data_IF_455388719094
#
_entry.id   IF_455388719094
#
_cell.length_a   1.000
_cell.length_b   1.000
_cell.length_c   1.000
_cell.angle_alpha   90.00
_cell.angle_beta   90.00
_cell.angle_gamma   90.00
#
_symmetry.space_group_name_H-M   'P 1'
#
loop_
_entity.id
_entity.type
_entity.pdbx_description
1 polymer ?
#
# COMPACT_ATOMS: atom_id res chain seq x y z
N UNK A 1 -30.01 52.04 -14.05
CA UNK A 1 -29.45 50.60 -12.62
C UNK A 1 -28.74 49.48 -14.12
N UNK A 2 -27.51 49.93 -14.48
CA UNK A 2 -26.83 48.97 -15.34
C UNK A 2 -26.45 47.89 -14.89
N UNK A 3 -26.85 46.43 -14.77
CA UNK A 3 -26.14 45.53 -14.88
C UNK A 3 -24.95 45.12 -16.00
N UNK A 4 -23.67 45.33 -15.48
CA UNK A 4 -22.62 44.41 -16.06
C UNK A 4 -22.30 42.95 -15.61
N UNK A 5 -23.03 42.39 -17.34
CA UNK A 5 -22.63 40.95 -17.34
C UNK A 5 -20.56 41.17 -17.67
N UNK A 6 -20.17 40.45 -16.85
CA UNK A 6 -18.76 40.11 -16.52
C UNK A 6 -18.73 38.59 -16.93
N UNK A 7 -17.88 38.76 -18.04
CA UNK A 7 -16.37 37.71 -18.31
C UNK A 7 -16.35 36.51 -17.57
N UNK A 8 -17.31 35.29 -19.14
CA UNK A 8 -16.45 33.70 -18.33
C UNK A 8 -17.91 33.02 -18.58
N UNK A 9 -17.56 32.01 -19.50
CA UNK A 9 -18.22 31.05 -19.56
C UNK A 9 -18.26 30.09 -17.97
N UNK A 10 -19.52 30.26 -17.00
CA UNK A 10 -19.11 29.36 -15.82
C UNK A 10 -18.68 27.46 -16.50
N UNK A 11 -17.49 27.44 -15.76
CA UNK A 11 -17.14 26.29 -16.36
C UNK A 11 -18.23 25.11 -15.74
N UNK A 12 -18.16 24.27 -16.34
CA UNK A 12 -19.11 22.91 -15.21
C UNK A 12 -18.46 22.47 -14.71
N UNK A 13 -18.62 22.13 -13.44
CA UNK A 13 -18.21 21.73 -11.83
C UNK A 13 -17.37 20.56 -12.63
N UNK A 14 -16.22 20.36 -12.41
CA UNK A 14 -15.68 19.48 -12.90
C UNK A 14 -15.98 18.04 -11.88
N UNK A 15 -16.45 16.90 -11.94
CA UNK A 15 -16.88 15.31 -11.20
C UNK A 15 -15.81 15.36 -10.65
N UNK A 16 -15.76 15.02 -9.87
CA UNK A 16 -14.67 14.08 -8.48
C UNK A 16 -14.40 12.97 -9.35
N UNK A 17 -13.28 13.12 -9.59
CA UNK A 17 -11.96 11.85 -10.31
C UNK A 17 -12.32 10.47 -9.15
N UNK A 18 -12.47 9.27 -9.54
CA UNK A 18 -12.54 7.86 -8.72
C UNK A 18 -11.29 7.83 -7.78
N UNK A 19 -10.33 8.35 -8.42
CA UNK A 19 -8.96 8.28 -7.26
C UNK A 19 -9.54 9.59 -6.00
N UNK A 20 -10.01 10.62 -6.49
CA UNK A 20 -10.39 11.59 -5.28
C UNK A 20 -11.02 11.30 -4.44
N UNK A 21 -12.16 10.28 -4.81
CA UNK A 21 -13.22 9.61 -3.77
C UNK A 21 -12.66 8.25 -3.18
N UNK A 22 -11.65 7.48 -3.88
CA UNK A 22 -11.18 6.68 -2.79
C UNK A 22 -10.37 7.04 -1.67
N UNK A 23 -9.39 7.86 -2.14
CA UNK A 23 -9.00 8.77 -0.92
C UNK A 23 -9.67 9.12 0.07
N UNK A 24 -11.10 9.84 -0.09
CA UNK A 24 -11.70 10.68 0.90
C UNK A 24 -12.42 9.05 1.75
N UNK A 25 -12.97 8.01 0.72
CA UNK A 25 -13.11 7.05 1.40
C UNK A 25 -12.33 6.34 2.52
N UNK A 26 -10.95 6.02 2.31
CA UNK A 26 -9.90 5.45 2.82
C UNK A 26 -9.73 6.60 4.33
N UNK A 27 -9.41 8.06 3.84
CA UNK A 27 -9.51 9.35 5.04
C UNK A 27 -10.97 8.65 6.09
N UNK A 28 -11.51 8.78 5.68
CA UNK A 28 -12.91 8.39 6.36
C UNK A 28 -13.07 7.05 7.08
N UNK A 29 -12.43 5.56 6.57
CA UNK A 29 -12.61 4.46 7.15
C UNK A 29 -11.21 4.62 8.58
N UNK A 30 -10.32 5.29 7.46
CA UNK A 30 -9.15 5.38 8.82
C UNK A 30 -9.57 6.08 10.46
N UNK A 31 -10.54 7.47 10.10
CA UNK A 31 -11.16 7.74 11.04
C UNK A 31 -12.00 7.05 12.01
N UNK A 32 -12.93 6.43 11.27
CA UNK A 32 -13.39 5.22 11.88
C UNK A 32 -13.00 4.37 12.63
N UNK A 33 -11.65 3.81 12.32
CA UNK A 33 -10.89 2.58 12.75
C UNK A 33 -10.15 3.20 14.16
N UNK A 34 -9.46 4.83 13.82
CA UNK A 34 -9.63 5.31 15.22
C UNK A 34 -10.74 5.75 16.29
N UNK A 35 -11.75 6.21 15.84
CA UNK A 35 -12.87 5.99 17.00
C UNK A 35 -13.44 4.92 17.40
N UNK A 36 -12.80 3.61 16.78
CA UNK A 36 -13.15 1.99 17.93
C UNK A 36 -12.04 1.58 18.24
N UNK A 37 -10.69 2.49 18.27
CA UNK A 37 -9.79 2.48 19.59
C UNK A 37 -8.97 1.50 18.71
N UNK A 38 -8.76 1.04 17.05
CA UNK A 38 -7.76 0.28 16.63
C UNK A 38 -6.26 0.88 16.72
N UNK A 39 -5.98 0.25 16.29
CA UNK A 39 -4.16 0.93 16.78
C UNK A 39 -3.85 1.11 15.23
N UNK A 40 -3.06 2.71 15.60
CA UNK A 40 -2.86 2.90 14.21
C UNK A 40 -1.00 2.95 14.32
N UNK A 41 -0.93 2.78 12.98
CA UNK A 41 0.91 2.20 12.72
C UNK A 41 0.63 3.22 11.61
N UNK A 42 2.38 4.30 12.01
CA UNK A 42 2.85 4.94 10.93
C UNK A 42 3.82 3.79 9.73
N UNK A 43 3.72 4.67 8.87
CA UNK A 43 4.32 3.61 7.45
C UNK A 43 5.32 4.50 7.30
N UNK A 44 6.81 4.09 7.18
CA UNK A 44 7.70 4.40 6.61
C UNK A 44 8.30 3.96 5.63
N UNK A 45 9.10 4.45 4.56
CA UNK A 45 9.73 4.02 3.26
C UNK A 45 11.35 4.46 3.66
N UNK A 46 12.30 3.47 3.63
CA UNK A 46 14.00 3.83 2.90
C UNK A 46 14.25 3.31 1.90
N UNK A 47 15.27 4.23 1.46
CA UNK A 47 16.20 3.28 -0.11
C UNK A 47 17.25 1.98 1.09
N UNK A 48 17.01 1.23 0.37
CA UNK A 48 18.04 0.00 1.09
C UNK A 48 19.40 0.41 1.31
N UNK A 49 20.12 0.05 2.07
CA UNK A 49 21.25 0.08 2.64
C UNK A 49 21.41 1.76 3.00
N UNK A 50 20.30 2.70 3.07
CA UNK A 50 20.56 3.94 3.69
C UNK A 50 20.14 4.05 4.81
N UNK A 51 20.12 5.08 6.12
CA UNK A 51 19.56 5.11 7.26
C UNK A 51 18.44 5.78 7.36
N UNK A 52 18.24 6.68 6.26
CA UNK A 52 17.12 7.80 6.00
C UNK A 52 15.71 7.31 6.32
N UNK A 53 14.91 7.44 7.27
CA UNK A 53 13.28 6.84 7.15
C UNK A 53 12.52 7.84 6.24
N UNK A 54 11.94 7.91 5.45
CA UNK A 54 10.79 8.53 4.81
C UNK A 54 9.32 8.64 5.34
N UNK A 55 8.85 9.47 6.03
CA UNK A 55 6.96 8.82 6.31
C UNK A 55 6.04 9.31 5.08
N UNK A 56 5.59 7.86 4.66
CA UNK A 56 4.74 7.86 3.54
C UNK A 56 3.08 7.56 4.14
N UNK A 57 2.43 7.87 5.07
CA UNK A 57 1.35 7.52 5.65
C UNK A 57 1.22 6.74 6.68
N UNK A 58 -0.27 6.54 7.28
CA UNK A 58 -0.61 5.64 8.62
C UNK A 58 -1.44 4.47 7.94
N UNK A 59 -1.76 3.39 8.38
CA UNK A 59 -2.47 2.26 8.37
C UNK A 59 -2.91 1.76 9.83
N UNK A 60 -4.38 1.96 9.91
CA UNK A 60 -5.19 1.01 10.91
C UNK A 60 -5.45 -0.34 10.58
N UNK A 61 -4.69 -1.34 11.79
CA UNK A 61 -5.17 -2.45 11.62
C UNK A 61 -5.72 -3.30 12.85
N UNK A 62 -6.75 -4.22 12.59
CA UNK A 62 -7.50 -4.45 13.86
C UNK A 62 -6.31 -5.65 14.92
N UNK A 63 -5.28 -6.55 14.03
CA UNK A 63 -4.25 -6.96 14.66
C UNK A 63 -2.92 -6.79 14.20
N UNK A 64 -2.00 -6.79 14.79
CA UNK A 64 -0.87 -6.12 14.65
C UNK A 64 0.44 -6.64 14.07
N UNK A 65 -0.13 -8.27 13.97
CA UNK A 65 0.43 -9.19 13.29
C UNK A 65 -0.36 -9.08 11.79
N UNK A 66 -1.40 -8.22 11.02
CA UNK A 66 -1.61 -8.03 10.06
C UNK A 66 -1.00 -6.78 9.22
N UNK A 67 -0.21 -5.88 10.32
CA UNK A 67 0.44 -4.95 9.14
C UNK A 67 0.90 -4.92 8.02
N UNK A 68 1.93 -6.06 8.10
CA UNK A 68 2.84 -6.28 6.87
C UNK A 68 2.18 -6.50 6.02
N UNK A 69 1.37 -7.56 5.80
CA UNK A 69 0.41 -7.98 5.19
C UNK A 69 -0.54 -6.30 4.25
N UNK A 70 -1.15 -5.85 5.54
CA UNK A 70 -2.04 -4.53 5.02
C UNK A 70 -0.63 -3.99 4.49
N UNK A 71 0.49 -3.44 4.45
CA UNK A 71 1.60 -2.68 3.92
C UNK A 71 2.14 -2.69 2.30
N UNK A 72 1.67 -4.44 2.55
CA UNK A 72 2.17 -4.55 0.82
C UNK A 72 0.63 -4.83 0.10
N UNK A 73 -0.31 -4.63 1.22
CA UNK A 73 -1.64 -4.93 0.11
C UNK A 73 -1.60 -3.78 0.02
N UNK A 74 -1.55 -2.61 0.05
CA UNK A 74 -1.44 -0.98 -0.12
C UNK A 74 -0.06 -0.40 -0.75
N UNK A 75 0.65 -1.42 -1.23
CA UNK A 75 1.65 -0.50 -1.71
C UNK A 75 1.74 0.34 -2.72
N UNK A 76 1.19 -0.18 -3.50
CA UNK A 76 0.70 1.05 -5.00
C UNK A 76 0.87 2.52 -4.33
N UNK A 77 -0.83 2.66 -3.49
CA UNK A 77 -1.01 3.64 -3.06
C UNK A 77 -0.29 4.65 -2.23
N UNK A 78 0.72 3.62 -1.39
CA UNK A 78 1.50 4.19 -0.46
C UNK A 78 2.86 4.64 -1.55
N UNK A 79 3.70 4.17 -2.55
CA UNK A 79 4.45 4.08 -3.54
C UNK A 79 4.01 5.58 -3.74
N UNK A 80 2.54 5.46 -4.60
CA UNK A 80 2.19 6.78 -5.66
C UNK A 80 2.41 8.27 -4.38
N UNK A 81 1.92 7.44 -3.28
CA UNK A 81 1.89 9.10 -2.23
C UNK A 81 3.38 9.49 -1.85
N UNK A 82 4.11 8.72 -1.62
CA UNK A 82 5.54 8.52 -1.62
C UNK A 82 6.48 9.61 -2.64
N UNK A 83 6.26 8.86 -3.69
CA UNK A 83 6.83 9.84 -5.01
C UNK A 83 6.20 11.11 -5.43
N UNK A 84 5.42 11.65 -5.02
CA UNK A 84 4.83 12.89 -5.06
C UNK A 84 5.29 13.61 -3.70
N UNK A 85 5.34 12.86 -2.39
CA UNK A 85 5.93 14.20 -1.93
C UNK A 85 7.70 13.47 -1.51
N UNK A 86 8.15 12.85 -2.11
CA UNK A 86 9.64 12.42 -2.00
C UNK A 86 10.25 12.10 -3.53
N UNK A 87 9.98 12.60 -4.23
CA UNK A 87 10.43 12.00 -6.01
C UNK A 87 12.13 11.40 -6.11
N UNK A 88 12.91 11.54 -5.22
CA UNK A 88 14.05 10.64 -4.77
C UNK A 88 14.17 9.05 -4.93
N UNK A 89 13.05 9.40 -3.80
CA UNK A 89 12.31 7.21 -4.05
C UNK A 89 12.45 6.73 -5.42
N UNK A 90 11.45 7.64 -6.02
CA UNK A 90 11.28 6.79 -7.41
C UNK A 90 12.54 6.11 -8.32
N UNK A 91 13.91 7.09 -8.06
CA UNK A 91 14.93 6.56 -8.65
C UNK A 91 15.46 5.08 -7.90
N UNK A 92 14.99 4.31 -7.25
CA UNK A 92 15.37 3.44 -6.19
C UNK A 92 13.93 2.82 -6.01
N UNK A 93 13.27 2.14 -6.97
CA UNK A 93 11.98 1.84 -6.51
C UNK A 93 12.17 0.14 -6.53
N UNK A 94 12.96 -0.41 -7.15
CA UNK A 94 13.77 -1.52 -6.71
C UNK A 94 14.17 -1.85 -5.48
N UNK A 95 14.56 -0.71 -5.12
CA UNK A 95 15.45 -0.99 -3.59
C UNK A 95 15.01 -0.12 -2.50
N UNK A 96 13.76 -0.75 -2.57
CA UNK A 96 12.73 0.21 -1.08
C UNK A 96 12.51 -0.72 -0.04
N UNK A 97 12.91 -0.52 1.31
CA UNK A 97 12.45 -0.80 2.52
C UNK A 97 11.27 -0.30 3.29
N UNK A 98 10.35 -1.03 3.90
CA UNK A 98 9.06 -0.94 4.43
C UNK A 98 9.67 -0.82 6.16
N UNK A 99 8.69 0.17 6.46
CA UNK A 99 9.21 0.40 7.85
C UNK A 99 7.74 0.64 8.63
N UNK A 100 7.23 0.49 10.15
CA UNK A 100 6.34 1.23 10.78
C UNK A 100 6.53 0.84 12.43
N UNK A 101 5.68 1.49 12.78
CA UNK A 101 5.90 1.99 14.33
C UNK A 101 4.29 2.12 14.57
N UNK A 102 4.10 1.96 15.74
CA UNK A 102 3.01 2.36 16.33
C UNK A 102 2.70 4.07 16.86
N UNK A 103 1.92 4.43 16.07
CA UNK A 103 1.51 6.47 16.03
C UNK A 103 2.24 6.87 17.72
N UNK A 104 0.97 5.58 18.44
CA UNK A 104 0.91 6.31 20.31
C UNK A 104 2.47 5.87 20.87
N UNK A 105 3.53 5.31 20.09
CA UNK A 105 5.08 5.27 20.68
C UNK A 105 6.08 6.04 19.78
N UNK A 106 5.94 6.87 19.66
CA UNK A 106 6.67 8.09 19.10
C UNK A 106 8.54 7.67 19.51
N UNK A 107 9.18 7.11 20.04
CA UNK A 107 9.87 6.76 20.89
C UNK A 107 11.04 5.07 20.51
N UNK A 108 9.51 4.18 19.91
CA UNK A 108 9.93 3.21 19.57
C UNK A 108 10.65 3.21 17.85
N UNK A 109 11.82 2.15 17.86
CA UNK A 109 12.74 1.54 16.88
C UNK A 109 11.35 1.47 15.63
N UNK A 110 11.50 2.11 14.37
CA UNK A 110 10.85 1.64 13.37
C UNK A 110 11.12 0.27 12.90
N UNK A 111 10.31 -0.80 12.77
CA UNK A 111 10.21 -2.30 12.57
C UNK A 111 10.12 -2.33 10.86
N UNK A 112 11.06 -2.85 10.48
CA UNK A 112 10.60 -3.62 9.06
C UNK A 112 9.58 -4.57 8.32
N UNK A 113 8.84 -4.06 7.94
CA UNK A 113 8.05 -4.74 7.95
C UNK A 113 8.58 -5.96 6.20
N UNK A 114 8.07 -7.43 6.69
CA UNK A 114 8.36 -8.48 5.64
C UNK A 114 7.59 -8.90 5.13
N UNK A 115 7.79 -9.30 3.47
CA UNK A 115 6.35 -9.68 2.62
C UNK A 115 5.96 -10.59 2.81
N UNK A 116 4.53 -11.27 2.91
CA UNK A 116 3.87 -12.16 3.56
C UNK A 116 4.39 -13.29 2.83
N UNK A 117 5.05 -14.64 3.52
CA UNK A 117 5.52 -15.56 2.98
C UNK A 117 4.46 -16.72 2.18
N UNK A 118 4.81 -17.18 1.50
CA UNK A 118 3.30 -17.65 0.40
C UNK A 118 3.70 -19.11 1.54
N UNK A 119 2.66 -19.40 2.23
CA UNK A 119 2.66 -20.50 3.01
C UNK A 119 3.02 -21.84 1.95
N UNK A 120 3.57 -22.76 2.83
CA UNK A 120 4.00 -24.63 2.06
C UNK A 120 3.03 -24.64 1.22
N UNK A 121 1.67 -24.64 0.98
CA UNK A 121 0.41 -25.53 0.45
C UNK A 121 0.66 -24.69 -0.74
N UNK A 122 1.11 -23.09 -1.10
CA UNK A 122 1.08 -22.80 -2.56
C UNK A 122 2.25 -23.27 -3.23
N UNK A 123 3.11 -23.92 -2.74
CA UNK A 123 4.57 -24.75 -3.37
C UNK A 123 4.16 -25.60 -3.99
N UNK A 124 3.98 -26.67 -2.75
CA UNK A 124 3.98 -27.76 -3.36
C UNK A 124 2.95 -28.62 -4.36
N UNK A 125 1.77 -27.61 -4.34
CA UNK A 125 0.46 -27.54 -5.26
C UNK A 125 0.96 -27.62 -6.79
N UNK A 126 1.79 -26.52 -6.97
CA UNK A 126 2.69 -25.90 -8.01
C UNK A 126 3.60 -27.42 -8.64
N UNK A 127 4.29 -27.77 -7.80
CA UNK A 127 5.19 -28.76 -8.40
C UNK A 127 4.87 -30.69 -8.45
N UNK A 128 3.35 -30.60 -7.73
CA UNK A 128 2.95 -31.72 -7.81
C UNK A 128 2.07 -31.84 -9.36
N UNK A 129 1.71 -30.78 -9.76
CA UNK A 129 1.26 -30.56 -11.13
C UNK A 129 2.22 -30.76 -12.10
N UNK A 130 3.32 -30.78 -12.14
CA UNK A 130 4.41 -30.42 -12.83
C UNK A 130 4.96 -31.79 -13.46
N UNK A 131 5.20 -33.02 -11.87
CA UNK A 131 4.84 -34.20 -12.23
C UNK A 131 4.39 -34.99 -13.07
N UNK A 132 3.42 -34.48 -12.49
CA UNK A 132 1.86 -35.45 -13.36
C UNK A 132 1.73 -35.48 -14.55
N UNK A 133 2.28 -34.00 -15.47
CA UNK A 133 1.80 -33.55 -16.41
C UNK A 133 3.15 -34.60 -17.76
N UNK A 134 4.25 -34.66 -16.79
CA UNK A 134 5.33 -35.39 -17.14
C UNK A 134 5.45 -36.69 -16.96
N UNK A 135 4.72 -37.61 -16.40
CA UNK A 135 3.90 -39.07 -16.36
C UNK A 135 3.26 -39.55 -16.76
N UNK A 136 2.12 -38.32 -17.17
CA UNK A 136 0.93 -38.72 -18.08
C UNK A 136 1.51 -38.80 -19.94
N UNK A 137 2.60 -37.78 -20.41
CA UNK A 137 3.04 -37.97 -21.30
C UNK A 137 3.41 -39.35 -22.10
N UNK A 138 4.53 -40.02 -21.03
CA UNK A 138 4.96 -41.28 -21.53
C UNK A 138 4.32 -42.36 -21.21
N UNK A 139 3.23 -42.71 -20.27
CA UNK A 139 1.74 -43.69 -20.81
C UNK A 139 0.82 -43.80 -21.43
N UNK A 140 1.11 -42.45 -22.30
CA UNK A 140 0.28 -41.96 -23.49
C UNK A 140 0.79 -42.74 -24.93
N UNK A 141 2.24 -43.20 -25.02
CA UNK A 141 3.02 -42.91 -26.25
C UNK A 141 3.00 -44.85 -26.23
N UNK A 142 2.47 -45.51 -25.33
CA UNK A 142 2.55 -47.23 -25.69
C UNK A 142 1.08 -47.41 -26.45
#
# INVERSE_FOLDING_TARGET
MTTNLGFGKTQPQAKLSKRSQERTEAAQQLDRMRADGIPEFEVYIRIQGKKGWYPVGAIAVKRSSQISEAIFGSQSDLLQGAFRLYPVLRKHQQHLEYGYRLKEFKDEPIQLATPPQPGPANAIANTLNQVKDRFSFLLKRS
#
